data_IF_273817532238
#
_entry.id   IF_273817532238
#
_cell.length_a   1.000
_cell.length_b   1.000
_cell.length_c   1.000
_cell.angle_alpha   90.00
_cell.angle_beta   90.00
_cell.angle_gamma   90.00
#
_symmetry.space_group_name_H-M   'P 1'
#
loop_
_entity.id
_entity.type
_entity.pdbx_description
1 polymer ?
#
# COMPACT_ATOMS: atom_id res chain seq x y z
N UNK A 1 14.00 5.98 -1.52
CA UNK A 1 12.75 5.63 -2.45
C UNK A 1 13.54 4.52 -3.10
N UNK A 2 12.41 3.94 -2.57
CA UNK A 2 11.85 2.27 -3.20
C UNK A 2 9.93 2.31 -3.79
N UNK A 3 10.31 1.01 -4.33
CA UNK A 3 9.58 0.53 -5.07
C UNK A 3 8.65 -0.64 -4.13
N UNK A 4 7.28 -0.23 -3.58
CA UNK A 4 6.79 -1.77 -2.71
C UNK A 4 5.57 -2.43 -3.96
N UNK A 5 5.95 -3.59 -3.86
CA UNK A 5 5.40 -4.67 -4.20
C UNK A 5 4.30 -5.79 -3.30
N UNK A 6 3.02 -5.63 -3.93
CA UNK A 6 2.19 -6.06 -3.21
C UNK A 6 1.30 -7.51 -3.88
N UNK A 7 1.55 -8.35 -3.65
CA UNK A 7 1.15 -9.26 -4.49
C UNK A 7 0.32 -10.73 -3.43
N UNK A 8 0.27 -10.51 -2.41
CA UNK A 8 -0.98 -11.23 -1.48
C UNK A 8 -2.08 -11.24 -1.32
N UNK A 9 -2.82 -12.06 -1.83
CA UNK A 9 -4.53 -12.41 -2.65
C UNK A 9 -5.05 -12.33 -0.79
N UNK A 10 -6.16 -10.73 -1.12
CA UNK A 10 -6.83 -10.86 0.31
C UNK A 10 -6.30 -9.17 0.92
N UNK A 11 -4.81 -9.10 0.59
CA UNK A 11 -4.19 -7.61 1.14
C UNK A 11 -5.25 -6.63 1.11
N UNK A 12 -5.41 -5.65 1.77
CA UNK A 12 -5.90 -4.25 1.77
C UNK A 12 -4.92 -3.13 2.44
N UNK A 13 -4.59 -2.17 1.02
CA UNK A 13 -4.48 -1.14 1.58
C UNK A 13 -5.07 0.51 1.36
N UNK A 14 -4.30 0.55 2.70
CA UNK A 14 -5.08 1.84 3.34
C UNK A 14 -4.13 3.53 3.70
N UNK A 15 -4.41 4.26 3.30
CA UNK A 15 -3.75 5.16 3.59
C UNK A 15 -4.16 5.99 4.99
N UNK A 16 -3.68 6.38 6.25
CA UNK A 16 -3.42 6.71 7.17
C UNK A 16 -2.26 7.80 7.54
N UNK A 17 -2.04 9.10 8.32
CA UNK A 17 -1.02 9.87 9.17
C UNK A 17 0.18 9.43 8.41
N UNK A 18 0.14 9.97 6.23
CA UNK A 18 1.41 10.23 6.04
C UNK A 18 2.07 8.80 5.79
N UNK A 19 0.78 7.51 6.09
CA UNK A 19 1.57 6.00 5.99
C UNK A 19 0.56 5.23 5.04
N UNK A 20 1.38 4.49 3.85
CA UNK A 20 0.50 3.23 3.33
C UNK A 20 0.83 2.03 4.46
N UNK A 21 -0.55 1.67 4.88
CA UNK A 21 -0.73 0.59 5.50
C UNK A 21 -1.30 -0.93 4.70
N UNK A 22 -0.79 -1.80 4.74
CA UNK A 22 -1.10 -3.04 4.14
C UNK A 22 -1.34 -3.59 4.90
N UNK A 23 -2.34 -4.51 5.05
CA UNK A 23 -3.18 -5.52 6.43
C UNK A 23 -3.05 -6.54 5.14
N UNK A 24 -2.68 -7.53 5.93
CA UNK A 24 -2.52 -9.14 5.44
C UNK A 24 -3.77 -9.58 6.11
N UNK A 25 -3.56 -9.40 7.66
CA UNK A 25 -4.83 -9.95 8.43
C UNK A 25 -5.43 -9.23 9.81
N UNK A 26 -6.05 -9.25 10.04
CA UNK A 26 -5.85 -8.70 11.23
C UNK A 26 -4.78 -7.90 12.72
N UNK A 27 -4.23 -8.80 12.42
CA UNK A 27 -2.47 -8.48 13.69
C UNK A 27 -1.52 -8.56 12.75
N UNK A 28 -1.72 -8.94 11.11
CA UNK A 28 -0.24 -8.68 10.67
C UNK A 28 -0.54 -7.82 9.50
N UNK A 29 0.49 -6.53 9.78
CA UNK A 29 0.28 -5.56 8.78
C UNK A 29 1.74 -5.16 8.82
N UNK A 30 1.96 -4.06 7.84
CA UNK A 30 2.91 -3.40 7.10
C UNK A 30 2.68 -1.86 7.08
N UNK A 31 3.41 -0.88 8.13
CA UNK A 31 3.35 0.38 7.77
C UNK A 31 4.68 1.00 7.39
N UNK A 32 4.57 1.75 6.04
CA UNK A 32 5.84 2.44 5.35
C UNK A 32 5.18 4.17 5.33
N UNK A 33 5.91 4.80 5.34
CA UNK A 33 6.04 6.06 5.09
C UNK A 33 6.09 6.41 3.72
N UNK A 34 4.71 7.47 2.86
CA UNK A 34 4.55 7.77 2.07
C UNK A 34 6.10 8.23 1.31
N UNK A 35 6.66 9.00 1.82
CA UNK A 35 8.02 9.82 1.54
C UNK A 35 9.00 9.12 1.11
N UNK A 36 9.40 8.12 1.33
CA UNK A 36 9.95 6.88 1.19
C UNK A 36 9.42 5.78 -0.25
N UNK A 37 8.61 6.33 -0.56
CA UNK A 37 7.87 5.22 -1.87
C UNK A 37 7.82 6.34 -2.91
N UNK A 38 8.37 5.87 -3.98
CA UNK A 38 7.90 5.77 -5.24
C UNK A 38 6.65 5.23 -6.05
N UNK A 39 6.58 4.28 -5.97
CA UNK A 39 5.84 3.25 -6.71
C UNK A 39 5.15 2.16 -5.70
N UNK A 40 4.07 2.06 -5.96
CA UNK A 40 3.45 1.03 -5.75
C UNK A 40 2.66 0.20 -6.19
N UNK A 41 3.16 -1.28 -6.89
CA UNK A 41 3.01 -1.97 -7.74
C UNK A 41 1.89 -3.10 -7.02
N UNK A 42 0.94 -3.27 -7.64
CA UNK A 42 0.05 -4.38 -6.82
C UNK A 42 -0.57 -5.71 -8.29
N UNK A 43 -0.39 -6.69 -7.60
CA UNK A 43 -0.94 -8.01 -8.72
C UNK A 43 -2.13 -8.94 -8.27
N UNK A 44 -2.62 -9.48 -8.56
CA UNK A 44 -3.57 -10.26 -8.08
C UNK A 44 -4.46 -9.68 -7.99
N UNK A 45 -5.84 -10.10 -6.83
CA UNK A 45 -7.24 -10.05 -6.27
C UNK A 45 -6.57 -9.12 -5.03
N UNK A 46 -6.27 -7.97 -4.94
CA UNK A 46 -6.09 -7.25 -3.56
C UNK A 46 -7.17 -6.01 -3.69
N UNK A 47 -7.55 -5.68 -2.65
CA UNK A 47 -8.70 -4.47 -2.42
C UNK A 47 -7.82 -2.96 -2.28
N UNK A 48 -8.36 -2.77 -2.61
CA UNK A 48 -7.48 -1.09 -2.69
C UNK A 48 -9.09 -0.10 -1.60
N UNK A 49 -8.84 -0.01 -0.42
CA UNK A 49 -9.78 1.73 -0.08
C UNK A 49 -8.63 3.14 -0.34
N UNK A 50 -9.70 3.58 -0.03
CA UNK A 50 -9.25 5.12 -0.75
C UNK A 50 -7.94 5.48 0.00
N UNK A 51 -6.86 5.44 -1.62
CA UNK A 51 -5.58 5.36 -1.62
C UNK A 51 -5.73 6.91 -2.13
N UNK A 52 -4.75 7.66 -1.67
CA UNK A 52 -4.33 8.82 -2.53
C UNK A 52 -3.09 8.14 -4.08
N UNK A 53 -3.50 8.63 -4.98
CA UNK A 53 -3.28 8.25 -6.31
C UNK A 53 -2.31 9.41 -6.55
N UNK A 54 -0.69 9.26 -6.36
CA UNK A 54 -0.07 10.37 -6.92
C UNK A 54 0.53 10.15 -7.71
N UNK A 55 -0.19 10.34 -9.28
CA UNK A 55 0.15 10.27 -10.43
C UNK A 55 1.15 11.88 -10.78
N UNK A 56 2.38 11.09 -10.51
CA UNK A 56 3.63 12.51 -10.44
C UNK A 56 3.41 12.70 -12.08
N UNK A 57 2.16 14.08 -12.52
CA UNK A 57 3.13 14.54 -13.97
C UNK A 57 4.31 15.10 -14.13
#
# INVERSE_FOLDING_TARGET
MSNVYVYEQGAMLKYKENRLIINYSENDFKSIPIENIDNIVIFGAIQVSKCLFIQKI
#
